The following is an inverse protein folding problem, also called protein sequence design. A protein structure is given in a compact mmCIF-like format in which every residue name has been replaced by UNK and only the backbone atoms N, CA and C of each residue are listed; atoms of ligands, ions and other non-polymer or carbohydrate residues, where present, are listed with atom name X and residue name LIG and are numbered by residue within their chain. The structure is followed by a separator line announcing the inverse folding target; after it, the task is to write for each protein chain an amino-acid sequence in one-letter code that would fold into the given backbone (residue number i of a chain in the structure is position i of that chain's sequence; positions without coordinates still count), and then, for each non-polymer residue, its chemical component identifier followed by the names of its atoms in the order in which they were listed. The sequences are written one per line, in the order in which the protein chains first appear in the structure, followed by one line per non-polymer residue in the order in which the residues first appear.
data_IF_104384853111
#
_entry.id   IF_104384853111
#
_cell.length_a   1.000
_cell.length_b   1.000
_cell.length_c   1.000
_cell.angle_alpha   90.00
_cell.angle_beta   90.00
_cell.angle_gamma   90.00
#
_symmetry.space_group_name_H-M   'P 1'
#
loop_
_entity.id
_entity.type
_entity.pdbx_description
1 polymer ?
#
# COMPACT_ATOMS: atom_id res chain seq x y z
N UNK A 1 32.59 31.70 35.00
CA UNK A 1 32.01 30.29 34.28
C UNK A 1 30.64 30.26 33.87
N UNK A 2 29.79 30.46 34.39
CA UNK A 2 28.31 29.66 34.11
C UNK A 2 28.15 30.36 32.58
N UNK A 3 28.35 31.66 32.17
CA UNK A 3 28.40 32.09 30.67
C UNK A 3 28.94 31.22 29.66
N UNK A 4 30.22 30.76 29.96
CA UNK A 4 30.83 30.12 29.21
C UNK A 4 30.53 28.36 28.39
N UNK A 5 29.78 27.91 29.93
CA UNK A 5 29.08 26.65 29.60
C UNK A 5 28.08 27.09 29.04
N UNK A 6 27.08 28.03 29.34
CA UNK A 6 25.81 28.21 28.30
C UNK A 6 26.34 28.31 26.98
N UNK A 7 27.26 29.15 26.67
CA UNK A 7 27.74 29.42 25.20
C UNK A 7 28.48 27.83 24.63
N UNK A 8 28.58 26.93 25.42
CA UNK A 8 28.74 25.45 24.57
C UNK A 8 28.20 24.68 24.31
N UNK A 9 26.80 25.22 25.35
CA UNK A 9 25.66 24.19 25.38
C UNK A 9 25.04 24.68 24.10
N UNK A 10 24.61 25.95 23.61
CA UNK A 10 24.36 26.21 22.69
C UNK A 10 24.92 25.98 21.60
N UNK A 11 26.13 26.08 21.35
CA UNK A 11 26.75 25.61 20.27
C UNK A 11 26.94 23.96 20.05
N UNK A 12 26.76 23.57 20.65
CA UNK A 12 26.10 21.64 20.32
C UNK A 12 24.94 21.58 19.91
N UNK A 13 23.96 22.41 20.89
CA UNK A 13 22.54 22.25 20.19
C UNK A 13 22.27 22.41 18.48
N UNK A 14 22.86 23.56 18.31
CA UNK A 14 23.21 24.50 17.15
C UNK A 14 23.69 23.55 15.78
N UNK A 15 25.03 22.71 16.61
CA UNK A 15 25.46 21.64 15.73
C UNK A 15 24.51 19.99 15.44
N UNK A 16 24.31 20.31 16.59
CA UNK A 16 23.18 18.85 16.45
C UNK A 16 22.61 18.71 15.33
N UNK A 17 21.47 20.40 15.72
CA UNK A 17 20.26 20.69 14.55
C UNK A 17 20.46 20.68 13.34
N UNK A 18 22.16 21.06 13.26
CA UNK A 18 22.51 21.71 11.25
C UNK A 18 22.98 19.93 11.09
N UNK A 19 23.31 19.22 11.92
CA UNK A 19 23.99 17.55 11.64
C UNK A 19 22.24 16.76 11.32
N UNK A 20 21.02 17.78 12.23
CA UNK A 20 20.15 16.90 11.48
C UNK A 20 19.40 17.52 10.59
N UNK A 21 19.89 18.61 10.04
CA UNK A 21 19.17 19.33 8.90
C UNK A 21 19.20 18.41 7.84
N UNK A 22 20.88 18.15 7.64
CA UNK A 22 21.20 17.67 6.31
C UNK A 22 20.66 16.58 6.02
N UNK A 23 20.67 16.64 4.47
CA UNK A 23 20.05 15.30 3.97
C UNK A 23 21.00 13.95 4.13
N UNK A 24 20.09 12.83 4.57
CA UNK A 24 21.04 11.47 4.64
C UNK A 24 21.18 10.92 3.31
N UNK A 25 22.87 10.84 2.77
CA UNK A 25 23.21 9.98 1.53
C UNK A 25 22.41 8.86 1.47
N UNK A 26 21.87 8.12 0.49
CA UNK A 26 21.47 7.09 0.25
C UNK A 26 22.06 6.11 -1.47
N UNK A 27 22.48 4.97 -1.30
CA UNK A 27 23.08 4.41 -2.08
C UNK A 27 22.12 3.68 -2.61
N UNK A 28 21.20 3.95 -3.70
CA UNK A 28 20.34 3.36 -4.37
C UNK A 28 21.12 2.08 -5.15
N UNK A 29 22.30 2.15 -5.61
CA UNK A 29 22.87 1.41 -6.34
C UNK A 29 23.52 -0.18 -5.24
N UNK A 30 23.80 0.16 -4.03
CA UNK A 30 23.90 -0.72 -3.02
C UNK A 30 22.92 -1.28 -2.42
N UNK A 31 21.57 -0.75 -2.54
CA UNK A 31 20.87 -1.22 -1.58
C UNK A 31 20.18 -2.21 -2.73
N UNK A 32 20.04 -1.73 -3.69
CA UNK A 32 19.60 -3.19 -5.03
C UNK A 32 20.54 -4.27 -5.13
N UNK A 33 21.16 -4.11 -4.89
CA UNK A 33 22.22 -5.53 -4.87
C UNK A 33 22.05 -6.27 -3.70
N UNK A 34 21.45 -5.36 -2.77
CA UNK A 34 21.43 -5.94 -1.37
C UNK A 34 20.49 -6.60 -0.99
N UNK A 35 19.16 -6.23 -2.17
CA UNK A 35 17.80 -7.35 -2.33
C UNK A 35 18.46 -8.10 -3.16
N UNK A 36 19.13 -8.38 -4.60
CA UNK A 36 19.62 -9.39 -5.51
C UNK A 36 20.08 -10.31 -4.57
N UNK A 37 20.99 -10.05 -4.08
CA UNK A 37 21.52 -11.30 -3.01
C UNK A 37 20.77 -11.49 -1.57
N UNK A 38 19.65 -11.66 -1.93
CA UNK A 38 18.61 -12.36 -0.98
C UNK A 38 18.23 -13.36 -1.98
N UNK A 39 18.44 -14.50 -0.66
CA UNK A 39 17.44 -16.04 -0.91
C UNK A 39 16.27 -16.42 -1.20
N UNK A 40 15.74 -16.85 -2.37
CA UNK A 40 14.24 -17.02 -2.72
C UNK A 40 13.91 -18.02 -1.37
N UNK A 41 14.50 -18.89 -0.75
CA UNK A 41 14.15 -19.87 -0.32
C UNK A 41 13.37 -19.38 0.90
N UNK A 42 13.90 -18.48 1.50
CA UNK A 42 13.73 -17.36 2.97
C UNK A 42 12.44 -16.81 2.52
N UNK A 43 11.38 -16.70 0.98
CA UNK A 43 10.01 -16.41 1.34
C UNK A 43 9.70 -17.71 1.17
N UNK A 44 9.70 -18.61 1.66
CA UNK A 44 9.25 -19.85 2.11
C UNK A 44 9.41 -20.03 4.17
N UNK A 45 10.64 -19.20 4.35
CA UNK A 45 10.91 -20.04 5.68
C UNK A 45 9.89 -19.41 7.01
N UNK A 46 10.13 -20.04 8.07
CA UNK A 46 9.37 -19.36 9.24
C UNK A 46 9.71 -17.39 9.34
N UNK A 47 8.11 -17.17 9.52
CA UNK A 47 8.48 -15.91 9.46
C UNK A 47 7.71 -15.00 11.24
N UNK A 48 7.68 -15.61 11.91
CA UNK A 48 7.69 -15.90 13.30
C UNK A 48 8.04 -16.54 14.13
N UNK A 49 8.47 -15.56 15.21
CA UNK A 49 9.51 -15.60 16.68
C UNK A 49 8.89 -14.84 17.95
N UNK A 50 8.95 -15.38 18.55
CA UNK A 50 9.06 -14.77 20.27
C UNK A 50 7.62 -13.82 19.85
N UNK A 51 6.70 -14.14 19.46
CA UNK A 51 5.22 -13.03 19.49
C UNK A 51 5.57 -12.67 18.03
N UNK A 52 6.27 -12.46 17.44
CA UNK A 52 6.46 -11.42 16.60
C UNK A 52 6.68 -12.26 15.02
N UNK A 53 6.58 -11.40 13.92
CA UNK A 53 6.74 -11.22 12.64
C UNK A 53 7.70 -10.81 11.87
N UNK A 54 8.16 -11.70 11.19
CA UNK A 54 9.44 -10.82 10.65
C UNK A 54 9.52 -11.19 8.86
N UNK A 55 10.52 -10.23 8.18
CA UNK A 55 11.09 -10.95 6.73
C UNK A 55 12.19 -11.28 6.48
N UNK A 56 11.98 -13.24 6.53
CA UNK A 56 13.14 -14.24 6.90
C UNK A 56 14.06 -13.48 5.73
N UNK A 57 13.82 -13.10 4.42
CA UNK A 57 15.11 -12.73 3.48
C UNK A 57 15.69 -11.54 3.73
N UNK A 58 15.11 -10.84 4.65
CA UNK A 58 15.75 -9.45 4.90
C UNK A 58 15.28 -8.47 6.10
N UNK A 59 15.81 -8.83 7.46
CA UNK A 59 14.97 -8.23 8.57
C UNK A 59 15.20 -6.57 8.68
N UNK A 60 14.21 -5.96 8.91
CA UNK A 60 13.85 -4.55 9.05
C UNK A 60 14.73 -3.98 10.46
N UNK A 61 16.16 -2.96 10.07
CA UNK A 61 16.55 -2.21 11.06
C UNK A 61 16.06 -1.59 11.37
N UNK A 62 15.44 -1.46 12.14
CA UNK A 62 14.57 -0.79 13.33
C UNK A 62 14.80 0.82 13.53
N UNK A 63 14.31 1.83 12.76
CA UNK A 63 14.63 3.12 12.89
C UNK A 63 13.96 3.38 14.27
N UNK A 64 14.79 3.95 15.15
CA UNK A 64 14.47 3.59 16.66
C UNK A 64 13.84 5.24 16.45
N UNK A 65 13.62 6.33 17.57
CA UNK A 65 13.10 7.37 18.15
C UNK A 65 13.66 8.31 17.17
N UNK A 66 15.10 8.45 17.62
CA UNK A 66 16.36 9.11 16.60
C UNK A 66 16.00 9.10 15.26
N UNK A 67 15.81 8.45 14.40
CA UNK A 67 15.67 8.26 13.09
C UNK A 67 14.52 8.82 12.37
N UNK A 68 13.53 8.33 13.32
CA UNK A 68 12.02 9.26 13.18
C UNK A 68 12.19 11.03 13.29
N UNK A 69 12.75 11.21 14.50
CA UNK A 69 13.07 13.07 14.74
C UNK A 69 13.99 13.36 13.67
N UNK A 70 15.08 12.63 13.29
CA UNK A 70 15.74 12.91 12.23
C UNK A 70 14.93 13.18 10.92
N UNK A 71 14.49 12.29 10.52
CA UNK A 71 13.68 12.60 9.43
C UNK A 71 12.66 13.59 9.48
N UNK A 72 11.76 13.58 10.54
CA UNK A 72 11.00 14.78 11.18
C UNK A 72 11.78 16.56 10.33
N UNK A 73 13.07 16.64 11.18
CA UNK A 73 13.72 17.89 10.84
C UNK A 73 14.53 17.47 9.62
N UNK A 74 14.34 16.78 9.12
CA UNK A 74 15.59 16.87 7.87
C UNK A 74 14.46 18.06 6.95
N UNK A 75 15.33 18.73 5.82
CA UNK A 75 15.06 19.16 4.87
C UNK A 75 14.02 18.42 3.62
N UNK A 76 13.23 18.83 3.89
CA UNK A 76 12.35 18.16 2.80
C UNK A 76 12.82 18.40 0.89
N UNK A 77 12.59 17.51 0.58
CA UNK A 77 12.66 17.67 -1.17
C UNK A 77 12.68 19.16 -1.75
N UNK A 78 12.94 19.40 -2.80
CA UNK A 78 12.86 21.10 -3.47
C UNK A 78 11.60 20.32 -4.65
N UNK A 79 10.59 20.73 -3.89
CA UNK A 79 8.99 20.18 -5.12
C UNK A 79 8.65 21.77 -5.36
N UNK A 80 8.32 21.91 -6.84
CA UNK A 80 7.45 23.11 -7.15
C UNK A 80 6.34 23.24 -6.35
N UNK A 81 5.78 24.62 -6.89
CA UNK A 81 4.44 24.61 -6.48
C UNK A 81 3.27 24.14 -7.31
N UNK A 82 3.55 23.81 -8.27
CA UNK A 82 2.77 23.04 -9.57
C UNK A 82 2.74 21.20 -9.01
N UNK A 83 3.66 21.12 -8.49
CA UNK A 83 4.19 20.15 -8.19
C UNK A 83 3.53 19.14 -6.54
N UNK A 84 3.60 20.42 -5.37
CA UNK A 84 2.86 20.48 -4.70
C UNK A 84 1.12 20.65 -4.62
N UNK A 85 0.45 21.01 -5.38
CA UNK A 85 -0.71 21.53 -5.66
C UNK A 85 -1.41 20.31 -6.54
N UNK A 86 -0.42 19.62 -7.14
CA UNK A 86 -1.07 18.60 -8.37
C UNK A 86 -1.77 17.40 -7.26
N UNK A 87 -3.29 16.88 -7.71
CA UNK A 87 -3.91 15.85 -7.51
C UNK A 87 -4.53 14.88 -8.18
N UNK A 88 -5.34 14.34 -8.36
CA UNK A 88 -6.15 13.51 -8.63
C UNK A 88 -7.43 14.17 -9.07
N UNK A 89 -8.44 14.09 -9.81
CA UNK A 89 -9.49 14.65 -9.98
C UNK A 89 -10.42 13.82 -9.08
N UNK A 90 -11.62 14.17 -8.59
CA UNK A 90 -12.42 13.38 -8.05
C UNK A 90 -13.78 13.74 -9.14
N UNK A 91 -14.42 12.08 -9.11
CA UNK A 91 -15.31 11.81 -10.03
C UNK A 91 -16.36 11.43 -8.90
N UNK A 92 -17.61 12.26 -9.28
CA UNK A 92 -18.97 11.89 -7.87
C UNK A 92 -19.53 10.93 -8.76
N UNK A 93 -20.25 10.31 -7.56
CA UNK A 93 -21.61 9.34 -7.80
C UNK A 93 -21.12 7.77 -8.62
N UNK A 94 -19.70 7.43 -7.65
CA UNK A 94 -19.15 6.27 -7.77
C UNK A 94 -20.22 5.22 -7.74
N UNK A 95 -21.42 5.17 -6.70
CA UNK A 95 -22.06 4.03 -6.89
C UNK A 95 -23.29 4.30 -7.87
N UNK A 96 -23.57 5.30 -8.25
CA UNK A 96 -24.95 5.17 -9.40
C UNK A 96 -23.82 4.54 -10.71
N UNK A 97 -22.54 4.69 -10.84
CA UNK A 97 -21.68 4.78 -12.13
C UNK A 97 -21.96 3.23 -11.75
N UNK A 98 -21.43 2.37 -11.00
CA UNK A 98 -21.45 0.83 -10.81
C UNK A 98 -22.90 0.32 -11.08
N UNK A 99 -24.23 0.81 -10.37
CA UNK A 99 -24.87 -0.09 -10.54
C UNK A 99 -24.99 0.29 -11.97
N UNK A 100 -25.06 1.43 -12.72
CA UNK A 100 -25.40 1.00 -14.60
C UNK A 100 -24.75 0.63 -15.25
N UNK A 101 -23.39 -0.50 -15.19
CA UNK A 101 -22.25 -0.82 -15.45
C UNK A 101 -23.02 -1.65 -15.95
N UNK A 102 -22.71 -3.04 -16.99
CA UNK A 102 -23.30 -3.49 -17.85
C UNK A 102 -22.57 -5.21 -16.71
N UNK A 103 -23.32 -5.89 -17.33
CA UNK A 103 -21.91 -6.74 -16.09
C UNK A 103 -20.62 -7.58 -16.84
N UNK A 104 -19.93 -7.70 -15.89
CA UNK A 104 -18.40 -7.74 -16.01
C UNK A 104 -18.15 -7.51 -14.93
N UNK A 105 -16.51 -7.75 -14.82
CA UNK A 105 -15.76 -7.18 -14.18
C UNK A 105 -15.03 -6.02 -14.45
N UNK A 106 -14.80 -5.35 -13.01
CA UNK A 106 -14.16 -3.61 -12.82
C UNK A 106 -13.50 -3.63 -11.74
N UNK A 107 -12.43 -2.72 -11.85
CA UNK A 107 -12.23 -2.25 -10.62
C UNK A 107 -12.47 -0.71 -10.72
N UNK A 108 -12.44 -0.07 -9.59
CA UNK A 108 -13.02 1.28 -9.32
C UNK A 108 -12.08 1.79 -8.11
N UNK A 109 -11.29 3.10 -8.30
CA UNK A 109 -10.44 3.62 -7.20
C UNK A 109 -11.15 4.81 -6.08
N UNK A 110 -10.99 4.16 -5.09
CA UNK A 110 -12.14 4.77 -4.13
C UNK A 110 -11.36 6.01 -3.64
N UNK A 111 -10.07 5.95 -3.76
CA UNK A 111 -8.80 6.85 -3.08
C UNK A 111 -7.97 5.89 -2.05
N UNK A 112 -6.75 6.28 -2.08
CA UNK A 112 -5.58 5.79 -0.73
C UNK A 112 -5.52 4.28 -1.59
N UNK A 113 -5.46 3.49 -0.83
CA UNK A 113 -5.10 1.61 -1.21
C UNK A 113 -6.69 0.90 -1.53
N UNK A 114 -7.95 1.64 -1.12
CA UNK A 114 -9.00 1.56 -1.23
C UNK A 114 -9.67 1.36 -2.81
N UNK A 115 -9.76 0.02 -3.15
CA UNK A 115 -10.43 -0.34 -4.32
C UNK A 115 -11.56 -0.81 -4.28
N UNK A 116 -12.66 -0.72 -5.12
CA UNK A 116 -14.19 -1.54 -4.60
C UNK A 116 -13.86 -1.88 -5.95
N UNK A 117 -13.94 -3.31 -6.51
CA UNK A 117 -13.88 -4.61 -7.54
C UNK A 117 -15.47 -5.27 -7.73
N UNK A 118 -15.35 -5.40 -8.91
CA UNK A 118 -16.94 -6.59 -9.03
C UNK A 118 -16.05 -7.34 -10.48
N UNK A 119 -16.13 -8.67 -9.32
CA UNK A 119 -15.70 -10.03 -10.50
C UNK A 119 -16.17 -11.02 -9.67
N UNK A 120 -16.66 -11.87 -10.73
CA UNK A 120 -17.98 -12.68 -11.27
C UNK A 120 -19.42 -12.71 -10.45
N UNK A 121 -19.75 -10.90 -10.70
CA UNK A 121 -20.71 -11.08 -9.96
C UNK A 121 -20.41 -10.37 -8.16
N UNK A 122 -19.29 -10.70 -7.50
CA UNK A 122 -19.54 -9.80 -6.41
C UNK A 122 -18.63 -8.91 -5.92
N UNK A 123 -18.84 -8.32 -5.33
CA UNK A 123 -18.10 -7.09 -4.75
C UNK A 123 -17.04 -7.22 -3.64
N UNK A 124 -15.66 -6.73 -3.95
CA UNK A 124 -14.62 -6.73 -2.94
C UNK A 124 -13.98 -5.68 -2.91
N UNK A 125 -13.32 -5.24 -1.69
CA UNK A 125 -12.92 -3.97 -1.58
C UNK A 125 -11.65 -4.12 -0.64
N UNK A 126 -10.57 -3.67 -0.96
CA UNK A 126 -9.08 -3.67 -0.34
C UNK A 126 -8.90 -2.22 0.27
N UNK A 127 -8.41 -2.65 1.80
CA UNK A 127 -7.80 -1.93 3.22
C UNK A 127 -8.95 -0.73 2.89
N UNK A 128 -9.99 -0.55 3.29
CA UNK A 128 -10.94 0.57 2.97
C UNK A 128 -10.92 1.32 4.06
N UNK A 129 -10.73 2.53 3.61
CA UNK A 129 -10.60 3.60 4.21
C UNK A 129 -11.16 4.93 4.02
N UNK A 130 -12.68 5.32 4.50
CA UNK A 130 -13.65 6.27 4.27
C UNK A 130 -13.09 7.86 5.27
N UNK A 131 -12.43 7.20 6.20
CA UNK A 131 -12.21 8.47 7.41
C UNK A 131 -11.50 9.55 6.70
N UNK A 132 -11.55 11.00 7.20
CA UNK A 132 -10.62 11.96 6.90
C UNK A 132 -9.40 12.29 7.45
N UNK A 133 -9.03 11.04 8.33
CA UNK A 133 -7.71 10.83 8.73
C UNK A 133 -7.49 9.52 8.63
N UNK A 134 -6.25 9.39 8.38
CA UNK A 134 -5.27 8.15 8.71
C UNK A 134 -4.38 8.01 10.10
N UNK A 135 -4.94 8.25 11.27
CA UNK A 135 -4.48 8.75 12.80
C UNK A 135 -4.24 10.54 12.39
N UNK A 136 -3.14 10.38 11.84
CA UNK A 136 -2.40 11.99 12.15
C UNK A 136 -2.46 12.73 10.77
N UNK A 137 -2.06 12.09 9.26
CA UNK A 137 -2.39 12.85 9.01
C UNK A 137 -3.88 13.28 8.03
N UNK A 138 -4.03 14.14 7.56
CA UNK A 138 -5.68 14.50 7.19
C UNK A 138 -5.70 13.87 5.62
N UNK A 139 -6.83 13.56 5.47
CA UNK A 139 -7.27 13.27 3.66
C UNK A 139 -7.11 14.57 3.19
N UNK A 140 -6.38 14.99 1.97
CA UNK A 140 -6.81 15.91 0.89
C UNK A 140 -8.15 15.71 -0.11
N UNK A 141 -8.37 14.92 -0.34
CA UNK A 141 -9.32 14.39 -1.67
C UNK A 141 -10.35 13.43 -0.83
N UNK A 142 -11.29 13.84 -0.88
CA UNK A 142 -13.07 12.54 -0.41
C UNK A 142 -12.20 11.31 -0.77
N UNK A 143 -13.35 10.31 -0.16
CA UNK A 143 -13.53 8.75 -0.56
C UNK A 143 -14.45 9.00 -2.07
N UNK A 144 -14.13 8.20 -2.93
CA UNK A 144 -15.18 7.61 -4.39
C UNK A 144 -16.55 7.41 -3.70
N UNK A 145 -16.98 6.57 -2.67
CA UNK A 145 -17.58 6.05 -1.50
C UNK A 145 -17.50 6.02 -0.33
N UNK A 146 -18.99 5.56 0.21
CA UNK A 146 -18.78 5.82 1.61
C UNK A 146 -19.31 4.18 1.57
N UNK A 147 -19.50 3.92 3.66
CA UNK A 147 -19.70 2.75 3.88
C UNK A 147 -21.43 2.54 3.74
N UNK A 148 -22.26 3.52 4.16
CA UNK A 148 -23.54 3.77 3.89
C UNK A 148 -23.73 3.64 2.03
N UNK A 149 -22.65 4.07 1.27
CA UNK A 149 -23.20 3.89 -0.16
C UNK A 149 -23.06 2.43 -0.56
N UNK A 150 -21.99 1.87 0.39
CA UNK A 150 -21.74 -0.13 0.03
C UNK A 150 -23.07 -0.56 0.22
N UNK A 151 -23.65 -0.34 1.23
CA UNK A 151 -24.67 -0.91 1.72
C UNK A 151 -25.61 -0.33 1.15
N UNK A 152 -26.05 0.14 0.77
CA UNK A 152 -26.91 0.85 -0.32
C UNK A 152 -26.55 -0.16 -1.45
N UNK A 153 -25.36 -0.26 -2.13
CA UNK A 153 -25.02 -0.79 -3.16
C UNK A 153 -24.89 -2.66 -3.09
N UNK A 154 -24.77 -3.28 -1.95
CA UNK A 154 -24.72 -4.41 -1.68
C UNK A 154 -25.05 -4.95 -0.73
N UNK A 155 -25.68 -5.84 -0.39
CA UNK A 155 -25.66 -6.52 0.96
C UNK A 155 -24.61 -7.52 1.64
N UNK A 156 -24.03 -7.56 0.29
CA UNK A 156 -22.57 -8.41 0.41
C UNK A 156 -21.47 -8.03 -0.08
N UNK A 157 -20.38 -8.19 0.84
CA UNK A 157 -19.39 -7.51 0.62
C UNK A 157 -17.91 -8.26 1.15
N UNK A 158 -17.05 -8.47 0.15
CA UNK A 158 -15.63 -9.03 0.51
C UNK A 158 -14.71 -8.32 0.52
N UNK A 159 -13.57 -8.33 1.50
CA UNK A 159 -13.07 -7.43 2.24
C UNK A 159 -11.51 -7.97 2.39
N UNK A 160 -10.38 -7.62 1.35
CA UNK A 160 -8.61 -8.30 2.00
C UNK A 160 -8.31 -6.85 2.64
N UNK A 161 -7.64 -7.08 3.78
CA UNK A 161 -6.52 -6.10 4.87
C UNK A 161 -5.12 -6.47 4.89
N UNK A 162 -4.49 -5.42 4.15
CA UNK A 162 -3.09 -6.09 3.75
C UNK A 162 -2.97 -6.31 4.98
N UNK A 163 -2.67 -5.27 6.22
CA UNK A 163 -1.84 -5.08 7.03
C UNK A 163 -2.79 -3.92 8.45
N UNK A 164 -1.93 -3.91 9.39
CA UNK A 164 -2.86 -2.97 10.33
C UNK A 164 -2.46 -1.98 10.71
N UNK A 165 -1.59 -1.05 9.78
CA UNK A 165 -1.70 0.60 9.94
C UNK A 165 -2.90 1.07 9.86
N UNK A 166 -3.12 2.61 10.10
CA UNK A 166 -4.42 3.15 10.34
C UNK A 166 -4.31 3.69 9.45
N UNK A 167 -3.84 3.67 7.79
CA UNK A 167 -4.81 3.98 6.45
C UNK A 167 -4.55 3.02 5.70
N UNK A 168 -4.54 1.64 6.33
CA UNK A 168 -4.79 0.38 5.62
C UNK A 168 -6.09 -0.15 6.60
N UNK A 169 -6.15 -0.59 8.02
CA UNK A 169 -7.11 -0.69 8.76
C UNK A 169 -8.01 0.13 9.53
N UNK A 170 -9.11 0.76 9.09
CA UNK A 170 -9.54 2.14 9.62
C UNK A 170 -10.34 1.67 10.35
N UNK A 171 -10.73 1.56 11.59
CA UNK A 171 -11.49 0.92 12.29
C UNK A 171 -13.21 1.85 12.14
N UNK A 172 -13.54 3.13 11.78
CA UNK A 172 -14.70 3.22 11.49
C UNK A 172 -15.10 3.72 10.05
N UNK A 173 -14.40 2.91 9.29
CA UNK A 173 -14.45 2.36 7.67
C UNK A 173 -15.53 0.83 8.03
N UNK A 174 -14.20 -0.15 8.60
CA UNK A 174 -15.03 -1.73 9.11
C UNK A 174 -16.36 -1.34 9.53
N UNK A 175 -16.39 -1.02 10.60
CA UNK A 175 -17.81 -0.52 11.42
C UNK A 175 -18.99 -0.38 10.29
N UNK A 176 -18.73 1.13 9.60
CA UNK A 176 -19.74 1.50 8.56
C UNK A 176 -20.21 0.14 7.38
N UNK A 177 -19.00 -0.90 6.98
CA UNK A 177 -19.52 -2.29 6.07
C UNK A 177 -20.86 -2.60 6.01
N UNK A 178 -21.31 -3.49 4.93
CA UNK A 178 -22.76 -3.75 5.21
C UNK A 178 -22.41 -5.34 6.32
N UNK A 179 -23.60 -5.54 6.60
CA UNK A 179 -23.68 -6.63 7.56
C UNK A 179 -23.00 -7.78 7.01
N UNK A 180 -23.38 -8.64 5.83
CA UNK A 180 -22.83 -9.34 5.32
C UNK A 180 -21.65 -9.33 4.48
N UNK A 181 -20.47 -8.76 5.20
CA UNK A 181 -18.93 -8.82 5.08
C UNK A 181 -18.16 -9.96 5.42
N UNK A 182 -17.32 -10.52 4.32
CA UNK A 182 -16.37 -11.33 4.80
C UNK A 182 -15.22 -10.48 4.43
N UNK A 183 -14.69 -10.97 5.75
CA UNK A 183 -12.77 -10.29 5.96
C UNK A 183 -11.60 -11.80 5.57
N UNK A 184 -11.08 -10.91 4.36
CA UNK A 184 -9.79 -11.79 4.49
C UNK A 184 -8.38 -10.80 5.29
N UNK A 185 -7.96 -11.61 5.92
CA UNK A 185 -7.23 -10.84 7.13
C UNK A 185 -5.53 -11.43 7.16
N UNK A 186 -4.81 -10.61 7.56
CA UNK A 186 -3.36 -11.28 8.05
C UNK A 186 -3.54 -12.06 9.33
N UNK A 187 -2.83 -12.72 9.54
CA UNK A 187 -2.77 -13.35 11.05
C UNK A 187 -2.27 -12.50 11.61
N UNK A 188 -3.44 -12.43 13.28
CA UNK A 188 -3.19 -11.50 14.25
C UNK A 188 -4.42 -10.47 13.88
N UNK A 189 -5.00 -10.52 13.00
CA UNK A 189 -5.82 -9.18 13.10
C UNK A 189 -7.66 -9.96 13.37
N UNK A 190 -7.77 -11.34 13.33
CA UNK A 190 -9.32 -11.63 13.47
C UNK A 190 -9.89 -11.11 14.90
N UNK A 191 -9.26 -11.44 16.05
CA UNK A 191 -9.91 -10.71 17.00
C UNK A 191 -10.32 -9.29 17.32
N UNK A 192 -9.20 -8.41 16.57
CA UNK A 192 -9.38 -7.04 16.01
C UNK A 192 -10.63 -6.42 15.55
N UNK A 193 -10.84 -7.36 13.83
CA UNK A 193 -11.56 -6.98 12.63
C UNK A 193 -13.14 -7.27 13.84
N UNK A 194 -13.06 -8.65 14.46
CA UNK A 194 -14.31 -9.56 14.93
C UNK A 194 -14.85 -8.16 16.19
N UNK A 195 -14.42 -7.42 16.69
CA UNK A 195 -14.68 -6.24 17.90
C UNK A 195 -15.00 -4.98 17.58
N UNK A 196 -14.92 -5.14 15.77
CA UNK A 196 -15.67 -3.66 15.16
C UNK A 196 -16.90 -4.07 14.27
N UNK A 197 -16.88 -5.38 13.75
CA UNK A 197 -18.06 -6.00 13.09
C UNK A 197 -18.17 -7.48 13.05
N UNK A 198 -19.48 -7.43 13.08
CA UNK A 198 -20.21 -9.31 13.40
C UNK A 198 -19.54 -9.87 11.46
N UNK A 199 -19.19 -9.48 10.76
CA UNK A 199 -18.87 -10.48 9.61
C UNK A 199 -18.00 -11.55 9.74
N UNK A 200 -18.07 -12.47 9.04
CA UNK A 200 -16.98 -13.55 9.51
C UNK A 200 -15.67 -13.11 8.43
N UNK A 201 -14.68 -13.95 9.75
CA UNK A 201 -13.58 -13.19 9.37
C UNK A 201 -12.32 -14.85 9.04
N UNK A 202 -11.72 -14.21 8.21
CA UNK A 202 -10.51 -15.51 7.95
C UNK A 202 -9.35 -15.01 8.38
N UNK A 203 -8.69 -15.52 9.34
CA UNK A 203 -6.98 -14.93 8.93
C UNK A 203 -6.40 -15.88 7.73
N UNK A 204 -5.14 -15.49 6.97
CA UNK A 204 -4.51 -15.91 6.23
C UNK A 204 -2.96 -15.85 6.24
N UNK A 205 -1.98 -16.79 5.88
CA UNK A 205 -0.52 -17.05 6.39
C UNK A 205 -0.39 -16.37 4.40
N UNK A 206 1.07 -16.09 4.39
CA UNK A 206 1.83 -16.24 3.46
C UNK A 206 1.95 -17.56 2.77
N UNK A 207 1.60 -17.35 1.28
CA UNK A 207 1.61 -18.57 1.15
C UNK A 207 0.32 -19.33 0.93
N UNK A 208 -0.70 -18.88 1.62
CA UNK A 208 -2.40 -19.58 1.35
C UNK A 208 -2.81 -19.21 0.60
N UNK A 209 -3.90 -20.20 -0.42
CA UNK A 209 -4.47 -20.24 -1.38
C UNK A 209 -5.28 -21.31 -1.29
N UNK A 210 -6.63 -20.08 -1.37
CA UNK A 210 -8.32 -20.97 -1.28
C UNK A 210 -9.41 -19.91 -2.09
N UNK A 211 -9.90 -21.58 -2.41
CA UNK A 211 -10.87 -21.00 -3.03
C UNK A 211 -12.09 -20.33 -1.50
N UNK A 212 -12.49 -19.13 -2.32
CA UNK A 212 -13.35 -18.51 -1.30
C UNK A 212 -14.64 -18.36 -1.69
N UNK A 213 -15.12 -19.05 -3.11
CA UNK A 213 -16.65 -19.34 -3.75
C UNK A 213 -17.10 -18.28 -4.72
N UNK A 214 -17.56 -18.01 -5.63
CA UNK A 214 -18.32 -17.04 -6.27
C UNK A 214 -17.01 -17.55 -7.56
N UNK A 215 -16.36 -18.47 -8.07
CA UNK A 215 -15.09 -18.48 -8.93
C UNK A 215 -14.26 -17.58 -8.72
N UNK A 216 -13.80 -17.10 -7.13
CA UNK A 216 -12.59 -16.49 -7.19
C UNK A 216 -11.80 -17.59 -6.20
N UNK A 217 -10.28 -17.12 -6.80
CA UNK A 217 -9.38 -17.89 -5.68
C UNK A 217 -8.45 -16.80 -5.09
N UNK A 218 -8.66 -16.62 -3.73
CA UNK A 218 -7.37 -15.70 -3.02
C UNK A 218 -6.16 -15.97 -2.99
N UNK A 219 -5.65 -15.96 -2.98
CA UNK A 219 -3.86 -15.93 -2.51
C UNK A 219 -3.25 -14.83 -1.63
N UNK A 220 -2.47 -15.06 -0.57
CA UNK A 220 -1.78 -14.22 0.42
C UNK A 220 -0.43 -14.65 0.39
N UNK A 221 0.10 -13.54 -0.18
CA UNK A 221 1.29 -13.48 -0.90
C UNK A 221 2.41 -12.33 0.37
N UNK A 222 3.42 -12.82 0.14
CA UNK A 222 4.71 -12.01 1.50
C UNK A 222 4.25 -10.89 0.93
N UNK A 223 4.63 -9.84 1.61
CA UNK A 223 5.11 -8.51 1.57
C UNK A 223 6.51 -7.86 2.58
N UNK A 224 7.88 -7.11 1.64
CA UNK A 224 8.49 -6.34 2.43
C UNK A 224 8.04 -5.04 3.31
N UNK A 225 7.32 -5.37 4.51
CA UNK A 225 6.52 -4.40 5.27
C UNK A 225 7.23 -4.77 6.96
N UNK A 226 6.28 -4.54 7.76
CA UNK A 226 5.95 -4.52 9.32
C UNK A 226 4.69 -3.57 9.77
N UNK A 227 4.24 -4.22 10.72
CA UNK A 227 2.94 -3.68 11.55
C UNK A 227 3.33 -2.95 12.41
N UNK A 228 2.58 -2.69 13.07
CA UNK A 228 2.43 -1.25 14.07
C UNK A 228 0.91 -0.57 14.81
N UNK A 229 0.22 -1.08 15.42
CA UNK A 229 -0.77 -0.08 15.85
C UNK A 229 -1.00 0.16 17.61
N UNK A 230 -1.35 1.10 17.86
CA UNK A 230 -1.54 1.69 19.16
C UNK A 230 -2.88 0.54 19.91
N UNK A 231 -1.92 -0.02 21.23
CA UNK A 231 -2.66 -1.26 21.87
C UNK A 231 -2.25 -2.32 20.92
N UNK A 232 -1.72 -3.25 19.96
CA UNK A 232 -1.48 -3.97 19.31
C UNK A 232 -0.17 -4.02 19.50
N UNK A 233 0.85 -3.30 19.57
CA UNK A 233 2.18 -3.72 19.56
C UNK A 233 3.06 -3.55 18.60
N UNK A 234 4.42 -3.69 18.08
CA UNK A 234 5.26 -3.94 17.02
C UNK A 234 5.34 -5.41 16.54
N UNK A 235 5.10 -5.33 15.47
CA UNK A 235 5.22 -6.84 14.63
C UNK A 235 4.45 -7.83 14.95
N UNK A 236 3.52 -7.54 16.28
CA UNK A 236 2.59 -8.15 16.25
C UNK A 236 1.21 -9.19 15.64
N UNK A 237 0.88 -8.58 14.43
CA UNK A 237 0.24 -9.32 13.57
C UNK A 237 1.16 -9.28 11.91
N UNK A 238 0.57 -10.24 10.97
CA UNK A 238 1.47 -10.67 10.05
C UNK A 238 0.62 -9.12 8.95
N UNK A 239 1.83 -8.61 7.79
CA UNK A 239 1.37 -8.00 6.54
C UNK A 239 1.47 -8.92 5.48
N UNK A 240 0.54 -8.44 4.40
CA UNK A 240 0.93 -8.96 2.79
C UNK A 240 0.36 -8.47 1.88
N UNK A 241 0.58 -9.34 0.71
CA UNK A 241 -0.29 -9.04 -0.39
C UNK A 241 -1.14 -9.87 -0.79
N UNK A 242 -2.06 -9.58 -1.57
CA UNK A 242 -3.33 -10.41 -2.16
C UNK A 242 -3.05 -10.44 -3.74
N UNK A 243 -3.35 -11.90 -3.83
CA UNK A 243 -3.59 -12.24 -5.57
C UNK A 243 -4.88 -13.00 -5.45
N UNK A 244 -5.96 -12.03 -6.32
CA UNK A 244 -7.32 -12.55 -6.42
C UNK A 244 -7.16 -13.11 -8.00
N UNK A 245 -8.02 -14.48 -8.60
CA UNK A 245 -7.45 -15.07 -9.13
C UNK A 245 -9.07 -15.55 -9.97
N UNK A 246 -9.51 -15.09 -10.63
CA UNK A 246 -11.02 -15.51 -11.26
C UNK A 246 -10.46 -16.55 -12.93
N UNK A 247 -11.53 -17.11 -13.53
CA UNK A 247 -11.51 -17.40 -14.82
C UNK A 247 -11.15 -16.56 -15.52
N UNK A 248 -11.44 -15.54 -15.72
CA UNK A 248 -11.55 -14.51 -16.75
C UNK A 248 -10.18 -12.69 -16.30
N UNK A 249 -9.41 -13.13 -14.88
CA UNK A 249 -8.79 -12.70 -14.53
C UNK A 249 -8.20 -12.72 -13.39
N UNK A 250 -7.33 -11.73 -13.19
CA UNK A 250 -6.02 -12.09 -12.27
C UNK A 250 -5.31 -10.62 -11.99
N UNK A 251 -5.77 -9.94 -10.49
CA UNK A 251 -5.71 -9.35 -9.84
C UNK A 251 -4.48 -9.15 -8.51
N UNK A 252 -3.31 -8.57 -8.71
CA UNK A 252 -2.13 -8.46 -7.35
C UNK A 252 -2.84 -7.41 -6.84
N UNK A 253 -3.29 -7.03 -5.53
CA UNK A 253 -3.17 -5.82 -4.46
C UNK A 253 -1.84 -6.10 -3.88
N UNK A 254 -0.88 -5.00 -3.58
CA UNK A 254 0.53 -5.16 -3.47
C UNK A 254 0.29 -4.91 -1.92
N UNK A 255 -0.98 -3.77 -1.23
CA UNK A 255 -0.73 -3.22 0.01
C UNK A 255 0.62 -2.41 0.04
N UNK A 256 1.17 -2.43 1.23
CA UNK A 256 2.42 -1.91 1.69
C UNK A 256 3.46 -2.84 1.46
N UNK A 257 4.58 -2.13 0.89
CA UNK A 257 5.82 -3.30 0.49
C UNK A 257 7.16 -2.43 -0.15
N UNK A 258 8.34 -2.65 0.59
CA UNK A 258 9.39 -2.18 -0.39
C UNK A 258 9.78 -2.95 -1.54
N UNK A 259 10.54 -2.82 -2.28
CA UNK A 259 10.98 -3.65 -3.60
C UNK A 259 12.02 -5.06 -2.62
N UNK A 260 11.38 -6.27 -3.36
CA UNK A 260 11.96 -7.44 -2.65
C UNK A 260 11.92 -8.32 -3.86
N UNK A 261 13.34 -9.40 -3.35
CA UNK A 261 12.52 -10.95 -4.29
C UNK A 261 11.77 -11.64 -4.75
N UNK A 262 10.28 -11.09 -4.14
CA UNK A 262 8.80 -11.83 -4.24
C UNK A 262 8.39 -11.37 -5.46
N UNK A 263 8.75 -10.33 -5.89
CA UNK A 263 8.28 -9.76 -7.04
C UNK A 263 8.55 -10.61 -8.05
N UNK A 264 9.72 -11.64 -8.41
CA UNK A 264 9.93 -12.56 -9.17
C UNK A 264 9.62 -13.61 -9.07
N UNK A 265 9.34 -13.62 -8.12
CA UNK A 265 9.32 -15.23 -7.85
C UNK A 265 7.50 -15.25 -7.84
N UNK A 266 6.73 -13.98 -7.80
CA UNK A 266 5.27 -13.97 -8.10
C UNK A 266 4.96 -14.67 -9.22
N UNK A 267 6.12 -13.47 -10.64
CA UNK A 267 5.47 -13.87 -11.62
C UNK A 267 5.99 -15.06 -11.97
N UNK A 268 6.77 -15.95 -11.28
CA UNK A 268 6.79 -17.31 -11.80
C UNK A 268 5.97 -17.94 -11.50
N UNK A 269 5.62 -17.79 -10.62
CA UNK A 269 4.24 -19.11 -9.91
C UNK A 269 3.14 -18.74 -10.24
N UNK A 270 2.74 -17.28 -10.69
CA UNK A 270 1.56 -16.84 -11.24
C UNK A 270 1.80 -16.22 -12.31
N UNK A 271 2.02 -16.86 -13.27
CA UNK A 271 2.28 -16.56 -14.79
C UNK A 271 0.95 -15.75 -15.12
N UNK A 272 0.63 -14.41 -16.30
CA UNK A 272 -0.25 -14.10 -16.79
C UNK A 272 -1.09 -13.36 -15.21
N UNK A 273 -0.45 -12.42 -14.66
CA UNK A 273 -1.17 -11.56 -13.56
C UNK A 273 -1.87 -10.42 -14.40
N UNK A 274 -2.42 -9.98 -14.56
CA UNK A 274 -3.40 -8.90 -15.53
C UNK A 274 -3.63 -7.60 -14.94
N UNK A 275 -3.90 -7.51 -13.69
CA UNK A 275 -3.61 -6.63 -13.00
C UNK A 275 -2.54 -6.16 -11.59
N UNK A 276 -1.71 -5.37 -11.94
CA UNK A 276 -0.87 -5.04 -10.64
C UNK A 276 -1.06 -3.64 -9.69
N UNK A 277 -2.09 -3.78 -8.71
CA UNK A 277 -2.04 -2.50 -7.97
C UNK A 277 -1.33 -2.44 -7.14
N UNK A 278 0.02 -1.48 -7.57
CA UNK A 278 1.41 -1.31 -6.14
C UNK A 278 1.31 0.14 -5.91
N UNK A 279 2.03 0.01 -4.72
CA UNK A 279 2.07 1.24 -3.97
C UNK A 279 3.02 2.76 -4.24
N UNK A 280 2.65 3.20 -4.65
CA UNK A 280 3.51 4.43 -5.20
C UNK A 280 3.86 5.28 -4.12
N UNK A 281 3.73 6.03 -2.95
CA UNK A 281 3.94 6.70 -2.09
C UNK A 281 4.54 6.23 -0.93
N UNK A 282 5.11 7.72 0.01
CA UNK A 282 6.00 7.16 0.62
C UNK A 282 7.70 7.15 0.85
N UNK A 283 7.37 7.17 -0.41
CA UNK A 283 9.07 6.91 -0.80
C UNK A 283 10.54 7.63 -0.64
N UNK A 284 10.04 8.93 -0.19
CA UNK A 284 10.78 9.53 0.03
C UNK A 284 10.70 10.37 1.74
N UNK A 285 11.97 10.34 2.54
CA UNK A 285 13.06 10.14 1.96
C UNK A 285 13.78 8.90 1.91
N UNK A 286 14.67 8.50 0.64
CA UNK A 286 15.10 7.03 0.90
C UNK A 286 15.61 6.27 1.50
N UNK A 287 16.58 7.19 2.40
CA UNK A 287 17.15 6.91 3.45
C UNK A 287 16.28 6.35 4.43
N UNK A 288 15.10 6.71 4.56
CA UNK A 288 14.12 6.34 5.88
C UNK A 288 12.85 5.02 5.22
N UNK A 289 13.20 5.63 3.81
CA UNK A 289 11.59 4.67 3.44
C UNK A 289 11.99 3.43 2.90
N UNK A 290 12.98 3.21 2.34
CA UNK A 290 13.29 2.12 1.24
C UNK A 290 13.07 1.05 1.21
N UNK A 291 13.56 0.79 2.85
CA UNK A 291 12.99 -0.67 3.14
C UNK A 291 11.01 -1.05 2.69
N UNK A 292 10.26 -0.04 3.61
CA UNK A 292 9.28 -0.65 3.70
C UNK A 292 8.44 0.32 2.43
N UNK A 293 8.85 0.44 1.77
CA UNK A 293 7.94 1.42 0.46
C UNK A 293 8.99 1.70 -0.58
N UNK A 294 8.34 1.04 -2.06
CA UNK A 294 9.06 1.31 -3.13
C UNK A 294 9.40 2.47 -3.60
N UNK A 295 10.37 3.24 -4.24
CA UNK A 295 10.19 4.13 -5.24
C UNK A 295 9.66 3.99 -6.13
N UNK A 296 9.64 5.04 -6.85
CA UNK A 296 8.81 4.76 -8.64
C UNK A 296 9.09 3.60 -9.21
N UNK A 297 11.06 4.32 -9.83
CA UNK A 297 11.42 2.88 -10.88
C UNK A 297 11.50 1.21 -10.23
N UNK A 298 11.67 1.55 -9.02
CA UNK A 298 11.23 0.35 -7.72
C UNK A 298 10.44 -0.30 -8.16
N UNK A 299 9.08 0.45 -8.46
CA UNK A 299 7.69 0.15 -8.39
C UNK A 299 7.66 -0.62 -9.67
N UNK A 300 7.81 0.08 -10.86
CA UNK A 300 8.32 -0.46 -12.29
C UNK A 300 9.38 -1.72 -12.34
N UNK A 301 9.77 -1.85 -11.95
CA UNK A 301 10.75 -3.04 -11.70
C UNK A 301 10.16 -4.27 -10.95
N UNK A 302 9.44 -3.91 -10.20
CA UNK A 302 8.52 -5.19 -9.50
C UNK A 302 7.09 -5.22 -10.64
N UNK A 303 6.60 -4.19 -11.73
CA UNK A 303 5.54 -5.04 -12.45
C UNK A 303 6.60 -5.68 -13.34
N UNK A 304 7.87 -5.24 -13.55
CA UNK A 304 8.04 -6.15 -14.81
C UNK A 304 8.53 -7.50 -14.39
N UNK A 305 8.88 -7.22 -12.95
CA UNK A 305 9.49 -9.05 -12.41
C UNK A 305 7.63 -9.73 -12.71
N UNK A 306 7.04 -9.35 -12.19
CA UNK A 306 6.22 -9.84 -11.91
C UNK A 306 5.26 -9.93 -13.17
N UNK A 307 5.64 -9.58 -14.28
CA UNK A 307 5.18 -9.82 -15.72
C UNK A 307 3.85 -9.61 -15.87
N UNK A 308 3.51 -8.73 -14.98
CA UNK A 308 1.35 -8.07 -14.85
C UNK A 308 1.61 -7.28 -16.44
N UNK A 309 0.41 -7.35 -16.85
CA UNK A 309 0.17 -6.68 -18.01
C UNK A 309 -0.46 -5.30 -17.89
N UNK A 310 -0.80 -4.80 -16.72
CA UNK A 310 -1.57 -3.53 -16.76
C UNK A 310 -0.73 -3.09 -14.96
N UNK A 311 -0.92 -1.77 -15.07
CA UNK A 311 -0.08 -0.91 -13.50
C UNK A 311 -1.16 -0.21 -13.43
N UNK A 312 -1.49 -0.39 -11.92
CA UNK A 312 -2.20 0.45 -11.34
C UNK A 312 -1.50 1.51 -10.47
N UNK A 313 -0.90 2.62 -10.05
CA UNK A 313 -0.87 3.28 -9.11
C UNK A 313 -1.85 3.34 -7.60
N UNK A 314 -1.39 2.97 -7.01
CA UNK A 314 -2.01 3.13 -5.64
C UNK A 314 -1.48 4.25 -4.46
N UNK A 315 -2.37 4.62 -3.78
CA UNK A 315 -2.23 5.20 -2.55
C UNK A 315 -2.14 7.05 -2.84
N UNK A 316 -1.55 6.88 -3.61
CA UNK A 316 -1.01 8.52 -4.17
C UNK A 316 -2.34 9.46 -3.99
N UNK A 317 -2.36 11.11 -3.80
CA UNK A 317 -2.83 11.96 -4.09
C UNK A 317 -4.05 12.05 -2.70
N UNK A 318 -4.16 11.27 -2.00
CA UNK A 318 -4.95 11.11 -0.33
C UNK A 318 -4.25 11.89 0.60
N UNK A 319 -3.13 10.96 1.31
CA UNK A 319 -2.51 11.44 2.32
C UNK A 319 -1.17 11.95 2.35
N UNK A 320 -0.74 12.77 3.06
CA UNK A 320 1.23 12.68 3.18
C UNK A 320 1.45 12.10 4.05
N UNK A 321 2.23 10.84 3.21
CA UNK A 321 2.70 9.98 4.38
C UNK A 321 4.26 9.67 4.43
N UNK A 322 4.92 10.62 3.37
CA UNK A 322 6.43 10.86 2.79
C UNK A 322 6.74 12.58 3.21
N UNK A 323 7.69 12.40 2.60
CA UNK A 323 8.42 13.74 2.08
C UNK A 323 7.58 14.75 0.96
N UNK A 324 7.17 13.62 -0.13
CA UNK A 324 6.87 13.89 -1.66
C UNK A 324 5.02 14.58 -1.03
N UNK A 325 5.21 15.31 -2.10
CA UNK A 325 3.30 15.95 -2.24
C UNK A 325 2.70 14.49 -2.36
N UNK A 326 1.46 14.73 -1.83
CA UNK A 326 1.08 13.18 -2.08
C UNK A 326 0.30 13.37 -4.06
N UNK A 327 0.34 14.34 -4.41
CA UNK A 327 -0.41 14.21 -6.44
C UNK A 327 1.18 13.80 -6.67
N UNK A 328 2.63 13.73 -6.24
CA UNK A 328 3.73 14.04 -6.96
C UNK A 328 3.93 12.51 -7.47
N UNK A 329 3.68 11.57 -6.86
CA UNK A 329 4.19 10.02 -7.25
C UNK A 329 3.51 9.78 -8.99
N UNK A 330 2.19 10.15 -9.15
CA UNK A 330 1.54 10.44 -10.67
C UNK A 330 2.50 11.12 -11.39
N UNK A 331 3.09 12.09 -11.12
CA UNK A 331 3.70 12.79 -11.94
C UNK A 331 5.42 12.13 -12.21
N UNK A 332 5.55 11.94 -10.75
CA UNK A 332 7.01 11.18 -11.10
C UNK A 332 6.70 9.86 -11.81
N UNK A 333 5.82 9.00 -11.82
CA UNK A 333 5.32 7.86 -13.00
C UNK A 333 5.40 8.07 -13.88
N UNK A 334 5.11 8.95 -14.14
CA UNK A 334 4.66 9.63 -15.94
C UNK A 334 5.88 9.91 -16.93
N UNK A 335 6.85 10.81 -15.88
CA UNK A 335 8.13 10.87 -16.13
C UNK A 335 9.11 9.52 -16.31
N UNK A 336 8.85 8.61 -15.19
CA UNK A 336 9.63 7.54 -15.59
C UNK A 336 9.03 6.38 -16.26
N UNK A 337 7.77 6.81 -16.67
CA UNK A 337 7.57 5.46 -17.49
C UNK A 337 8.05 6.30 -19.19
N UNK A 338 8.37 7.67 -19.57
CA UNK A 338 8.51 8.23 -20.89
C UNK A 338 10.34 8.00 -20.71
N UNK A 339 10.93 8.56 -19.80
CA UNK A 339 12.23 8.05 -19.42
C UNK A 339 13.03 6.72 -19.81
N UNK A 340 12.31 5.88 -19.28
CA UNK A 340 12.17 4.32 -19.61
C UNK A 340 11.95 3.95 -20.98
N UNK A 341 11.45 4.85 -21.82
CA UNK A 341 10.54 4.23 -22.85
C UNK A 341 9.36 3.00 -22.98
N UNK A 342 8.49 2.99 -21.99
CA UNK A 342 7.33 2.05 -21.61
C UNK A 342 6.63 2.16 -22.46
N UNK A 343 5.78 1.43 -22.51
CA UNK A 343 4.18 1.41 -23.63
C UNK A 343 3.25 2.14 -22.17
N UNK A 344 2.65 3.45 -22.70
CA UNK A 344 1.50 4.06 -21.05
C UNK A 344 0.66 3.49 -21.44
N UNK A 345 0.19 2.41 -22.30
CA UNK A 345 -1.05 1.98 -22.65
C UNK A 345 -1.22 1.21 -21.24
N UNK A 346 -0.38 0.57 -20.20
CA UNK A 346 -0.10 -0.59 -19.40
C UNK A 346 -0.14 0.06 -18.36
N UNK A 347 -0.51 1.71 -18.40
CA UNK A 347 0.11 2.31 -17.00
C UNK A 347 -1.58 3.13 -16.76
N UNK A 348 -2.51 2.57 -15.84
CA UNK A 348 -3.57 2.96 -15.73
C UNK A 348 -3.66 4.52 -14.26
N UNK A 349 -2.75 5.17 -14.57
CA UNK A 349 -3.11 6.03 -13.35
C UNK A 349 -4.61 6.72 -13.12
N UNK A 350 -5.49 6.29 -12.52
CA UNK A 350 -6.95 6.29 -12.43
C UNK A 350 -7.24 7.70 -11.31
N UNK A 351 -8.28 8.28 -11.53
CA UNK A 351 -8.52 9.25 -10.90
C UNK A 351 -9.53 8.63 -9.76
N UNK A 352 -9.72 9.32 -8.58
CA UNK A 352 -10.61 9.46 -7.58
C UNK A 352 -12.56 9.09 -8.22
N UNK A 353 -12.79 7.85 -7.80
CA UNK A 353 -13.88 7.13 -8.55
C UNK A 353 -14.09 6.81 -9.81
N UNK A 354 -13.20 6.73 -10.86
CA UNK A 354 -12.67 6.44 -12.02
C UNK A 354 -13.04 5.06 -11.93
N UNK A 355 -13.63 4.53 -12.94
CA UNK A 355 -13.80 3.03 -12.95
C UNK A 355 -13.14 2.29 -14.56
N UNK A 356 -12.24 1.36 -14.28
CA UNK A 356 -11.84 0.60 -15.31
C UNK A 356 -12.43 -0.52 -15.63
N UNK A 357 -13.20 -1.09 -16.52
CA UNK A 357 -13.77 -2.30 -17.20
C UNK A 357 -12.65 -3.20 -17.21
N UNK A 358 -12.74 -4.47 -16.55
CA UNK A 358 -11.47 -5.31 -16.91
C UNK A 358 -11.53 -6.29 -18.35
N UNK A 359 -10.41 -5.85 -19.08
CA UNK A 359 -10.05 -6.14 -20.19
C UNK A 359 -10.39 -7.87 -20.72
N UNK A 360 -11.04 -8.30 -21.11
CA UNK A 360 -11.18 -9.81 -21.26
C UNK A 360 -10.17 -10.43 -22.14
N UNK A 361 -8.84 -10.88 -21.56
CA UNK A 361 -8.38 -11.51 -23.07
C UNK A 361 -8.63 -12.63 -23.66
N UNK A 362 -9.17 -12.28 -24.74
CA UNK A 362 -9.60 -13.05 -25.60
C UNK A 362 -8.51 -14.23 -26.03
#
# INVERSE_FOLDING_TARGET
MKRLETLGWLSLILLFASCMHNPVPFDEVKWRKRVEDQSVEKLYAAHFNDGKYFNPWMPMEHGGFWQVLRWQLSKKGPYTDEEKAFKPRFIPDLKKRVQSLPPGNSIAWVGHSTFLMRLQGEYWITDPIFSSRALLPKRITPPAITGEELKALTPRLNVVISHNHYDHLDAESIRSLPENTRFFVTLGLKEYVESLHKGAVREMDWWEDVDVGGGVRLVCLPAQHWSRRIGQGYNRTLWASFLLITSETSIYYGGDSGYFIGYKEFGKKFPNIDYALLSTTAYHPRWFMHYAHKSIPEALDAFQDMGAKYFIPTQWGTFALGDEPPGYPALDLKRTIKERNLDPSRFLILDIGQIEPIRTTG
#
